data_IF_561794638312
#
_entry.id   IF_561794638312
#
_cell.length_a   1.000
_cell.length_b   1.000
_cell.length_c   1.000
_cell.angle_alpha   90.00
_cell.angle_beta   90.00
_cell.angle_gamma   90.00
#
_symmetry.space_group_name_H-M   'P 1'
#
loop_
_entity.id
_entity.type
_entity.pdbx_description
1 polymer ?
#
# COMPACT_ATOMS: atom_id res chain seq x y z
N UNK A 1 -1.06 -2.62 -9.07
CA UNK A 1 -0.03 -1.61 -8.71
C UNK A 1 -0.70 -0.05 -8.29
N UNK A 2 -1.47 0.13 -9.36
CA UNK A 2 -2.37 1.76 -9.11
C UNK A 2 -3.51 1.10 -8.29
N UNK A 3 -4.14 0.50 -8.17
CA UNK A 3 -4.81 0.16 -7.12
C UNK A 3 -4.23 0.34 -5.37
N UNK A 4 -2.95 -0.37 -5.09
CA UNK A 4 -2.87 -0.53 -4.34
C UNK A 4 -2.17 0.99 -3.75
N UNK A 5 -1.59 1.87 -4.87
CA UNK A 5 -1.21 3.05 -4.59
C UNK A 5 -2.41 4.24 -4.45
N UNK A 6 -3.24 3.60 -5.08
CA UNK A 6 -4.38 4.80 -4.78
C UNK A 6 -4.86 4.29 -3.26
N UNK A 7 -5.27 3.32 -2.72
CA UNK A 7 -5.71 3.03 -1.40
C UNK A 7 -4.66 3.41 -0.12
N UNK A 8 -3.31 2.90 -0.77
CA UNK A 8 -2.34 3.84 0.18
C UNK A 8 -2.37 5.69 0.43
N UNK A 9 -2.72 5.77 -0.54
CA UNK A 9 -2.73 7.96 -0.77
C UNK A 9 -4.20 7.74 -0.19
N UNK A 10 -5.05 6.97 -0.33
CA UNK A 10 -6.41 6.93 0.42
C UNK A 10 -6.41 7.24 1.74
N UNK A 11 -5.57 6.13 2.71
CA UNK A 11 -5.63 6.30 4.00
C UNK A 11 -4.50 7.29 4.65
N UNK A 12 -3.05 7.35 3.85
CA UNK A 12 -2.25 8.79 4.10
C UNK A 12 -2.22 10.28 3.54
N UNK A 13 -2.94 10.33 2.63
CA UNK A 13 -2.98 11.60 2.32
C UNK A 13 -4.61 12.29 2.24
N UNK A 14 -5.79 11.41 1.95
CA UNK A 14 -7.04 11.91 1.84
C UNK A 14 -7.64 11.52 2.83
N UNK A 15 -7.13 10.92 4.11
CA UNK A 15 -7.92 10.62 4.91
C UNK A 15 -9.15 12.03 5.79
N UNK A 16 -8.76 12.74 5.23
CA UNK A 16 -9.51 14.71 5.60
C UNK A 16 -10.03 15.35 4.73
N UNK A 17 -11.04 15.86 4.86
CA UNK A 17 -11.63 16.62 4.09
C UNK A 17 -10.73 17.65 3.45
N UNK A 18 -10.34 17.90 2.18
CA UNK A 18 -9.89 19.41 1.49
C UNK A 18 -10.69 20.23 0.84
N UNK A 19 -11.51 21.13 1.03
CA UNK A 19 -12.30 21.29 0.24
C UNK A 19 -11.93 22.04 -0.93
N UNK A 20 -10.66 22.60 -0.77
CA UNK A 20 -9.76 23.20 -2.08
C UNK A 20 -9.14 22.65 -2.57
N UNK A 21 -8.85 22.63 -4.15
CA UNK A 21 -8.16 21.81 -4.99
C UNK A 21 -7.18 22.07 -5.38
N UNK A 22 -6.58 23.29 -4.96
CA UNK A 22 -5.18 23.59 -5.39
C UNK A 22 -4.62 23.06 -3.93
N UNK A 23 -4.91 23.31 -2.99
CA UNK A 23 -4.23 22.48 -1.71
C UNK A 23 -4.20 20.99 -1.60
N UNK A 24 -5.50 20.01 -2.46
CA UNK A 24 -5.48 18.93 -2.56
C UNK A 24 -4.49 18.38 -3.51
N UNK A 25 -3.77 19.28 -4.82
CA UNK A 25 -2.93 18.77 -5.59
C UNK A 25 -1.77 18.95 -4.88
N UNK A 26 -1.13 19.86 -4.40
CA UNK A 26 -0.27 20.36 -3.75
C UNK A 26 -0.11 18.71 -2.47
N UNK A 27 -0.63 18.75 -1.81
CA UNK A 27 -0.59 17.68 -0.91
C UNK A 27 -0.54 16.34 -1.51
N UNK A 28 -1.39 15.87 -2.63
CA UNK A 28 -0.67 14.85 -3.28
C UNK A 28 0.89 14.91 -3.95
N UNK A 29 0.92 16.06 -4.78
CA UNK A 29 2.07 15.70 -5.36
C UNK A 29 3.27 15.99 -4.24
N UNK A 30 3.25 16.18 -3.07
CA UNK A 30 4.60 16.24 -1.83
C UNK A 30 4.21 14.70 -1.43
N UNK A 31 2.92 14.06 -1.11
CA UNK A 31 3.51 12.86 -1.08
C UNK A 31 3.78 11.88 -2.12
N UNK A 32 3.41 12.17 -2.94
CA UNK A 32 3.80 11.39 -4.14
C UNK A 32 5.48 11.41 -4.16
N UNK A 33 6.34 12.61 -4.60
CA UNK A 33 7.57 12.90 -4.37
C UNK A 33 8.32 12.38 -3.47
N UNK A 34 7.51 11.85 -1.76
CA UNK A 34 8.18 11.31 -0.72
C UNK A 34 8.20 9.70 -1.26
N UNK A 35 6.81 9.40 -1.29
CA UNK A 35 6.44 7.81 -1.57
C UNK A 35 8.15 7.58 -2.89
N UNK A 36 7.83 8.22 -3.70
CA UNK A 36 9.17 7.71 -4.62
C UNK A 36 10.12 7.71 -4.30
N UNK A 37 10.66 8.80 -3.54
CA UNK A 37 11.97 9.18 -2.80
C UNK A 37 12.09 7.46 -1.65
N UNK A 38 10.91 7.25 -0.78
CA UNK A 38 11.22 6.09 -0.25
C UNK A 38 11.40 4.65 -0.58
N UNK A 39 11.81 4.74 -2.12
CA UNK A 39 12.02 3.33 -3.00
C UNK A 39 11.53 2.08 -2.62
N UNK A 40 10.18 2.37 -2.40
CA UNK A 40 9.27 0.85 -1.79
C UNK A 40 9.12 -0.03 -2.43
N UNK A 41 10.01 -0.52 -3.41
CA UNK A 41 9.51 -1.60 -4.27
C UNK A 41 8.72 -2.65 -3.38
N UNK A 42 7.24 -3.02 -4.01
CA UNK A 42 6.60 -4.08 -4.25
C UNK A 42 7.06 -5.53 -4.14
N UNK A 43 7.84 -6.13 -3.66
CA UNK A 43 8.47 -7.40 -3.55
C UNK A 43 6.82 -8.26 -4.11
N UNK A 44 7.13 -8.75 -5.32
CA UNK A 44 6.06 -9.76 -5.50
C UNK A 44 6.22 -11.29 -5.23
N UNK A 45 7.49 -11.55 -4.54
CA UNK A 45 7.91 -12.67 -4.70
C UNK A 45 7.82 -13.30 -2.90
N UNK A 46 7.17 -14.45 -2.69
CA UNK A 46 7.10 -14.54 -1.30
C UNK A 46 7.21 -16.04 -1.20
N UNK A 47 7.83 -16.32 -0.35
CA UNK A 47 8.22 -17.95 -0.33
C UNK A 47 6.96 -18.58 0.02
N UNK A 48 7.24 -20.12 -0.06
CA UNK A 48 5.97 -20.88 0.20
C UNK A 48 5.48 -21.10 1.84
N UNK A 49 7.00 -20.54 3.14
CA UNK A 49 6.78 -20.28 3.83
C UNK A 49 5.88 -19.54 4.62
N UNK A 50 6.74 -17.97 3.99
CA UNK A 50 5.90 -16.80 4.62
C UNK A 50 4.47 -16.84 3.70
N UNK A 51 3.96 -17.65 2.69
CA UNK A 51 2.81 -17.95 2.24
C UNK A 51 2.19 -18.17 3.49
N UNK A 52 2.48 -19.33 3.96
CA UNK A 52 1.67 -20.42 5.11
C UNK A 52 1.19 -19.39 5.93
N UNK A 53 2.26 -18.32 6.20
CA UNK A 53 2.43 -16.84 7.62
C UNK A 53 1.02 -16.57 7.28
N UNK A 54 1.39 -15.88 6.19
CA UNK A 54 0.37 -14.89 5.70
C UNK A 54 -1.05 -14.89 5.41
N UNK A 55 -0.97 -16.13 5.02
CA UNK A 55 -2.15 -16.68 4.21
C UNK A 55 -3.24 -18.06 4.97
N UNK A 56 -2.66 -17.86 6.27
CA UNK A 56 -3.27 -19.35 7.25
C UNK A 56 -4.10 -19.99 7.47
N UNK A 57 -5.46 -18.99 6.23
CA UNK A 57 -6.90 -19.16 6.49
C UNK A 57 -6.47 -20.36 5.53
N UNK A 58 -6.12 -20.05 4.48
CA UNK A 58 -6.10 -20.66 2.54
C UNK A 58 -5.02 -21.80 3.35
N UNK A 59 -4.11 -21.86 3.83
CA UNK A 59 -3.18 -23.20 3.96
C UNK A 59 -2.82 -23.78 5.38
N UNK A 60 -4.12 -24.15 5.91
CA UNK A 60 -4.35 -25.36 7.45
C UNK A 60 -3.14 -26.13 7.38
N UNK A 61 -2.29 -26.36 8.62
CA UNK A 61 -1.32 -27.15 8.32
C UNK A 61 -1.63 -28.66 8.46
N UNK A 62 -1.27 -29.37 6.82
CA UNK A 62 -1.55 -30.86 7.00
C UNK A 62 -0.91 -31.16 8.28
N UNK A 63 -1.16 -31.84 8.96
CA UNK A 63 -0.92 -32.70 10.01
C UNK A 63 -1.06 -34.13 9.54
N UNK A 64 0.18 -34.82 9.02
CA UNK A 64 0.11 -36.16 8.82
C UNK A 64 0.08 -37.14 10.10
#
# INVERSE_FOLDING_TARGET
MAEIELNVLSGQCLKRNIADVAVLTKEISAWQQKRNNNNSKINWQFTTMDARIKLRKLYPSIQE
#
